data_IF_301436124079
#
_entry.id   IF_301436124079
#
_cell.length_a   1.000
_cell.length_b   1.000
_cell.length_c   1.000
_cell.angle_alpha   90.00
_cell.angle_beta   90.00
_cell.angle_gamma   90.00
#
_symmetry.space_group_name_H-M   'P 1'
#
loop_
_entity.id
_entity.type
_entity.pdbx_description
1 polymer ?
#
# COMPACT_ATOMS: atom_id res chain seq x y z
N UNK A 1 5.57 -16.52 -13.26
CA UNK A 1 4.26 -17.42 -12.32
C UNK A 1 4.36 -15.96 -10.89
N UNK A 2 3.56 -15.10 -11.19
CA UNK A 2 3.20 -14.07 -10.57
C UNK A 2 2.39 -13.80 -9.73
N UNK A 3 0.99 -14.28 -10.62
CA UNK A 3 -1.02 -13.86 -10.72
C UNK A 3 -1.04 -14.09 -8.89
N UNK A 4 -0.49 -15.25 -8.28
CA UNK A 4 -1.16 -15.36 -7.23
C UNK A 4 -0.75 -14.89 -6.25
N UNK A 5 0.37 -13.74 -5.73
CA UNK A 5 0.53 -13.52 -4.35
C UNK A 5 -0.40 -11.81 -4.07
N UNK A 6 -0.62 -11.82 -2.39
CA UNK A 6 -1.27 -10.50 -2.82
C UNK A 6 -0.85 -8.88 -3.76
N UNK A 7 0.53 -9.07 -3.28
CA UNK A 7 1.34 -8.48 -4.26
C UNK A 7 0.99 -7.66 -5.55
N UNK A 8 0.32 -9.00 -6.49
CA UNK A 8 0.06 -8.55 -7.68
C UNK A 8 -1.46 -7.38 -7.67
N UNK A 9 -2.07 -7.80 -6.92
CA UNK A 9 -3.43 -7.21 -6.23
C UNK A 9 -2.82 -5.43 -6.03
N UNK A 10 -1.99 -5.76 -5.27
CA UNK A 10 -1.93 -4.33 -4.68
C UNK A 10 -0.85 -3.58 -5.68
N UNK A 11 -0.17 -4.17 -6.17
CA UNK A 11 0.31 -3.64 -7.31
C UNK A 11 -0.74 -3.14 -8.81
N UNK A 12 -1.49 -4.03 -8.81
CA UNK A 12 -2.73 -3.29 -9.80
C UNK A 12 -3.49 -2.52 -9.15
N UNK A 13 -3.74 -2.17 -8.22
CA UNK A 13 -4.41 -0.99 -7.73
C UNK A 13 -3.53 0.38 -7.99
N UNK A 14 -2.32 0.27 -7.18
CA UNK A 14 -1.23 1.02 -7.16
C UNK A 14 -1.16 1.38 -8.74
N UNK A 15 -1.31 0.94 -10.04
CA UNK A 15 -1.07 1.03 -11.64
C UNK A 15 -2.23 1.80 -11.78
N UNK A 16 -3.70 1.35 -11.01
CA UNK A 16 -4.79 1.57 -11.78
C UNK A 16 -4.72 3.09 -11.04
N UNK A 17 -4.78 3.25 -9.81
CA UNK A 17 -4.74 4.75 -8.99
C UNK A 17 -3.71 5.83 -9.70
N UNK A 18 -2.41 5.23 -10.24
CA UNK A 18 -1.36 5.92 -10.90
C UNK A 18 -2.08 6.36 -12.14
N UNK A 19 -2.49 5.71 -13.01
CA UNK A 19 -2.69 6.02 -14.19
C UNK A 19 -4.09 6.54 -14.19
N UNK A 20 -4.81 6.45 -13.73
CA UNK A 20 -6.24 7.09 -13.76
C UNK A 20 -6.13 8.21 -14.01
N UNK A 21 -5.60 8.99 -12.92
CA UNK A 21 -6.37 10.41 -12.84
C UNK A 21 -7.67 10.34 -12.53
N UNK A 22 -8.72 9.42 -11.70
CA UNK A 22 -9.90 8.70 -11.79
C UNK A 22 -9.77 8.48 -10.45
N UNK A 23 -10.75 8.48 -9.23
CA UNK A 23 -10.86 8.07 -7.93
C UNK A 23 -11.07 6.13 -8.00
N UNK A 24 -10.11 5.76 -7.86
CA UNK A 24 -9.94 4.22 -7.35
C UNK A 24 -11.74 4.54 -6.62
N UNK A 25 -11.66 2.87 -6.86
CA UNK A 25 -13.01 2.26 -5.40
C UNK A 25 -12.41 1.88 -4.70
N UNK A 26 -10.99 2.13 -4.43
CA UNK A 26 -10.40 1.52 -3.13
C UNK A 26 -9.63 2.89 -2.36
N UNK A 27 -10.13 2.78 -0.74
CA UNK A 27 -9.25 4.19 -0.71
C UNK A 27 -7.77 4.43 -0.64
N UNK A 28 -6.80 2.95 -0.71
CA UNK A 28 -5.41 3.27 -1.13
C UNK A 28 -4.97 4.15 -2.23
N UNK A 29 -5.97 3.39 -3.55
CA UNK A 29 -5.53 4.34 -4.59
C UNK A 29 -6.29 5.70 -4.80
N UNK A 30 -7.08 6.36 -3.56
CA UNK A 30 -7.95 7.74 -3.48
C UNK A 30 -6.48 8.35 -2.71
N UNK A 31 -6.04 7.59 -1.62
CA UNK A 31 -4.64 8.37 -1.13
C UNK A 31 -3.45 8.48 -2.25
N UNK A 32 -3.05 7.67 -2.70
CA UNK A 32 -2.27 7.61 -4.18
C UNK A 32 -2.64 8.84 -5.17
N UNK A 33 -3.81 9.04 -5.19
CA UNK A 33 -4.09 9.50 -6.50
C UNK A 33 -4.46 11.23 -6.04
N UNK A 34 -4.62 11.51 -4.45
CA UNK A 34 -4.36 12.66 -3.92
C UNK A 34 -2.75 12.72 -3.75
N UNK A 35 -1.88 12.16 -4.23
CA UNK A 35 -0.32 12.76 -4.50
C UNK A 35 0.21 12.98 -4.95
N UNK A 36 -0.45 12.30 -6.41
CA UNK A 36 0.15 12.99 -7.93
C UNK A 36 -0.16 14.40 -7.95
N UNK A 37 -1.05 14.74 -6.87
CA UNK A 37 -1.28 16.29 -7.18
C UNK A 37 -0.05 17.36 -6.60
N UNK A 38 0.94 17.03 -6.16
CA UNK A 38 2.06 17.26 -5.68
C UNK A 38 3.44 17.23 -6.99
N UNK A 39 4.00 17.97 -7.35
CA UNK A 39 4.53 17.78 -8.74
C UNK A 39 6.35 17.18 -8.33
N UNK A 40 6.23 16.68 -7.37
CA UNK A 40 7.36 16.92 -6.28
C UNK A 40 8.04 15.12 -6.03
N UNK A 41 7.13 14.08 -6.32
CA UNK A 41 6.85 12.76 -6.42
C UNK A 41 7.76 12.15 -7.07
N UNK A 42 8.68 11.18 -7.04
CA UNK A 42 9.57 10.84 -7.47
C UNK A 42 9.05 9.36 -7.42
N UNK A 43 8.07 8.89 -6.99
CA UNK A 43 7.57 7.60 -7.06
C UNK A 43 7.12 6.81 -5.39
N UNK A 44 6.86 5.92 -5.50
CA UNK A 44 6.23 5.28 -3.96
C UNK A 44 7.35 3.88 -3.79
N UNK A 45 7.28 3.89 -2.69
CA UNK A 45 8.01 2.92 -1.88
C UNK A 45 6.45 1.85 -1.62
N UNK A 46 6.70 0.35 -1.44
CA UNK A 46 5.82 -0.08 -1.31
C UNK A 46 6.71 -1.48 -0.44
N UNK A 47 6.10 -1.44 0.78
CA UNK A 47 6.60 -2.43 1.96
C UNK A 47 6.16 -3.38 2.48
N UNK A 48 6.19 -4.62 2.43
CA UNK A 48 5.29 -5.50 3.23
C UNK A 48 6.42 -5.75 4.55
N UNK A 49 5.23 -6.30 5.31
CA UNK A 49 5.36 -6.40 7.06
C UNK A 49 4.74 -7.61 6.94
N UNK A 50 5.64 -8.54 8.33
CA UNK A 50 5.75 -9.44 8.75
C UNK A 50 3.92 -9.49 10.00
N UNK A 51 3.67 -8.37 9.98
CA UNK A 51 2.71 -8.21 11.20
C UNK A 51 1.80 -6.98 11.65
N UNK A 52 0.76 -7.07 11.74
CA UNK A 52 -0.11 -5.93 11.97
C UNK A 52 -0.90 -6.37 13.28
N UNK A 53 -2.19 -4.93 13.41
CA UNK A 53 -3.10 -4.96 13.59
C UNK A 53 -3.56 -4.92 12.73
N UNK A 54 -4.91 -6.09 12.18
CA UNK A 54 -5.80 -6.00 11.70
C UNK A 54 -7.46 -5.52 12.62
N UNK A 55 -7.34 -5.33 13.56
CA UNK A 55 -8.72 -4.73 14.06
C UNK A 55 -8.35 -3.39 13.96
N UNK A 56 -7.37 -2.88 14.42
CA UNK A 56 -7.08 -1.24 14.25
C UNK A 56 -6.74 -1.03 12.81
N UNK A 57 -6.23 -2.03 11.80
CA UNK A 57 -5.55 -1.54 10.44
C UNK A 57 -4.39 -0.92 10.95
N UNK A 58 -3.69 -1.36 11.95
CA UNK A 58 -2.27 -0.46 11.64
C UNK A 58 -1.32 -1.58 11.19
N UNK A 59 0.07 -0.91 10.69
CA UNK A 59 0.91 -1.92 9.85
C UNK A 59 1.95 -1.62 11.33
N UNK A 60 2.60 -3.06 11.91
CA UNK A 60 3.48 -3.39 13.00
C UNK A 60 5.01 -4.12 12.46
N UNK A 61 5.53 -4.10 13.22
CA UNK A 61 7.09 -5.06 12.72
C UNK A 61 8.35 -4.22 11.93
N UNK A 62 9.14 -5.05 11.67
CA UNK A 62 9.80 -4.50 10.05
C UNK A 62 9.32 -4.94 9.04
N UNK A 63 9.67 -4.13 7.89
CA UNK A 63 9.31 -4.37 7.05
C UNK A 63 10.57 -6.11 6.11
N UNK A 64 9.32 -6.74 5.74
CA UNK A 64 10.34 -7.88 4.86
C UNK A 64 10.98 -7.96 3.67
N UNK A 65 10.03 -7.40 2.61
CA UNK A 65 9.88 -6.78 1.55
C UNK A 65 9.46 -5.55 1.19
N UNK A 66 10.10 -5.31 -0.12
CA UNK A 66 10.24 -3.84 -0.24
C UNK A 66 10.46 -3.97 -1.73
N UNK A 67 9.73 -2.84 -2.51
CA UNK A 67 9.75 -2.57 -3.65
C UNK A 67 9.38 -0.83 -4.14
N UNK A 68 10.10 -0.27 -4.93
CA UNK A 68 9.78 0.95 -5.64
C UNK A 68 8.85 0.89 -7.04
N UNK A 69 7.99 1.94 -6.96
CA UNK A 69 7.51 1.92 -8.16
C UNK A 69 7.43 3.42 -8.48
N UNK A 70 8.29 3.48 -9.89
CA UNK A 70 8.21 4.74 -10.46
C UNK A 70 7.10 5.75 -11.57
N UNK A 71 6.12 4.71 -11.64
CA UNK A 71 4.87 4.86 -11.80
C UNK A 71 4.84 3.87 -13.73
N UNK A 72 5.94 3.30 -13.89
CA UNK A 72 6.16 2.60 -14.97
C UNK A 72 5.90 0.83 -14.61
N UNK A 73 7.31 0.59 -13.60
CA UNK A 73 7.41 -0.79 -13.51
C UNK A 73 7.60 -0.95 -11.44
N UNK A 74 7.33 -1.60 -11.01
CA UNK A 74 7.67 -2.30 -9.86
C UNK A 74 9.21 -2.64 -10.31
N UNK A 75 9.93 -2.55 -9.01
CA UNK A 75 11.63 -2.98 -9.13
C UNK A 75 11.59 -3.44 -7.25
N UNK A 76 12.51 -4.71 -7.42
CA UNK A 76 12.60 -5.01 -5.99
C UNK A 76 13.59 -3.91 -5.10
N UNK A 77 13.50 -3.74 -4.48
CA UNK A 77 14.43 -2.97 -3.58
C UNK A 77 14.99 -3.23 -2.36
N UNK A 78 15.96 -2.95 -1.81
CA UNK A 78 16.39 -2.85 -0.62
C UNK A 78 15.77 -1.49 0.29
N UNK A 79 15.20 -1.75 1.26
CA UNK A 79 15.07 -0.72 1.95
C UNK A 79 16.11 0.06 2.41
N UNK A 80 15.38 1.32 2.07
CA UNK A 80 16.41 2.29 1.99
C UNK A 80 16.95 2.12 4.02
N UNK A 81 18.24 2.58 4.28
CA UNK A 81 18.39 3.05 5.87
C UNK A 81 17.72 4.08 6.01
N UNK A 82 17.26 5.11 4.99
CA UNK A 82 16.96 6.30 5.48
C UNK A 82 15.19 6.23 5.63
N UNK A 83 14.48 5.27 4.98
CA UNK A 83 13.06 5.16 4.96
C UNK A 83 12.95 4.82 6.66
N UNK A 84 13.56 5.80 7.27
CA UNK A 84 13.03 5.23 9.04
C UNK A 84 11.37 5.82 8.85
N UNK A 85 10.95 5.02 9.34
CA UNK A 85 9.12 5.21 9.55
C UNK A 85 8.92 6.56 10.03
N UNK A 86 9.59 7.10 10.73
CA UNK A 86 9.63 8.47 11.37
C UNK A 86 9.82 9.74 10.55
N UNK A 87 10.60 9.32 9.49
CA UNK A 87 11.18 10.31 8.82
C UNK A 87 10.34 10.66 7.51
N UNK A 88 10.05 9.28 7.00
CA UNK A 88 8.65 9.72 5.65
C UNK A 88 7.71 10.67 6.15
N UNK A 89 7.56 11.17 6.79
CA UNK A 89 7.09 12.28 7.29
C UNK A 89 7.18 13.19 6.86
N UNK A 90 8.62 13.75 6.28
CA UNK A 90 9.71 14.77 5.54
C UNK A 90 9.96 14.59 4.47
N UNK A 91 9.77 12.99 3.78
CA UNK A 91 10.69 12.90 2.47
C UNK A 91 9.43 12.52 1.16
N UNK A 92 10.45 13.48 0.28
CA UNK A 92 9.56 13.43 -1.10
C UNK A 92 8.72 12.19 -1.66
N UNK A 93 9.09 10.57 -1.02
CA UNK A 93 8.71 9.85 -1.61
C UNK A 93 8.27 9.24 -0.11
N UNK A 94 6.29 8.81 -0.30
CA UNK A 94 5.51 8.44 0.20
C UNK A 94 5.91 6.90 -0.08
N UNK A 95 5.39 6.13 1.18
CA UNK A 95 5.29 4.55 1.52
C UNK A 95 3.74 4.17 1.85
N UNK A 96 3.66 3.51 0.94
CA UNK A 96 2.51 2.37 0.86
C UNK A 96 3.34 1.17 1.87
N UNK A 97 3.04 1.15 3.09
CA UNK A 97 3.05 -0.44 3.98
C UNK A 97 1.71 -1.67 3.59
N UNK A 98 1.83 -2.78 3.37
CA UNK A 98 1.08 -3.83 3.68
C UNK A 98 1.20 -4.96 4.73
N UNK A 99 0.58 -5.83 5.28
CA UNK A 99 0.50 -6.98 5.83
C UNK A 99 -0.64 -7.96 5.51
N UNK A 100 -0.44 -9.16 4.54
CA UNK A 100 -1.12 -10.28 4.62
C UNK A 100 -1.01 -11.43 5.61
N UNK A 101 -2.41 -11.73 5.92
CA UNK A 101 -2.61 -12.89 6.19
C UNK A 101 -3.31 -14.11 5.75
N UNK A 102 -2.32 -15.09 5.09
CA UNK A 102 -2.69 -16.28 4.27
C UNK A 102 -4.04 -17.11 4.67
N UNK A 103 -3.71 -17.46 6.35
CA UNK A 103 -4.71 -18.00 6.38
C UNK A 103 -6.40 -17.39 6.74
N UNK A 104 -6.77 -16.65 6.66
CA UNK A 104 -7.71 -15.63 6.48
C UNK A 104 -8.05 -14.75 5.05
N UNK A 105 -7.40 -14.76 4.24
CA UNK A 105 -6.75 -14.09 2.77
C UNK A 105 -7.17 -12.59 2.94
N UNK A 106 -6.59 -12.25 4.29
CA UNK A 106 -6.94 -10.83 4.66
C UNK A 106 -5.38 -9.75 4.54
N UNK A 107 -6.06 -8.45 4.43
CA UNK A 107 -4.96 -7.39 3.99
C UNK A 107 -5.10 -6.22 4.75
N UNK A 108 -4.27 -6.07 5.67
CA UNK A 108 -4.14 -4.28 5.75
C UNK A 108 -2.78 -3.71 4.76
N UNK A 109 -3.65 -2.69 4.78
CA UNK A 109 -3.10 -1.49 4.07
C UNK A 109 -2.53 -0.40 4.54
N UNK A 110 -1.65 0.24 4.89
CA UNK A 110 -1.67 1.21 5.19
C UNK A 110 -0.75 2.12 4.50
N UNK A 111 -1.16 3.75 4.66
CA UNK A 111 -0.63 4.66 3.46
C UNK A 111 0.10 5.71 4.62
N UNK A 112 1.52 6.21 4.23
CA UNK A 112 2.41 7.26 5.08
C UNK A 112 2.14 8.82 4.10
N UNK A 113 1.96 9.27 3.96
CA UNK A 113 2.28 10.71 3.43
C UNK A 113 2.16 11.84 4.02
N UNK A 114 3.44 12.77 3.59
CA UNK A 114 4.16 13.89 4.40
C UNK A 114 3.71 13.80 6.41
N UNK A 115 3.27 14.90 6.95
CA UNK A 115 3.55 15.16 8.79
C UNK A 115 2.57 14.26 9.02
N UNK A 116 1.44 13.79 8.46
CA UNK A 116 0.19 13.28 9.36
C UNK A 116 0.43 11.76 9.06
N UNK A 117 0.28 11.08 10.34
CA UNK A 117 -0.52 10.07 10.80
C UNK A 117 -1.09 9.46 9.58
N UNK A 118 -0.51 8.00 9.44
CA UNK A 118 -1.05 7.35 8.06
C UNK A 118 -2.25 6.54 8.04
N UNK A 119 -2.99 6.35 7.09
CA UNK A 119 -4.45 5.81 6.97
C UNK A 119 -4.59 4.52 6.43
N UNK A 120 -4.98 3.63 7.28
CA UNK A 120 -5.13 2.14 7.17
C UNK A 120 -6.51 2.01 7.02
N UNK A 121 -6.86 0.90 6.55
CA UNK A 121 -7.42 0.25 5.81
C UNK A 121 -7.42 -1.53 5.71
N UNK A 122 -8.61 -2.24 6.53
CA UNK A 122 -8.22 -3.61 6.24
C UNK A 122 -9.38 -4.07 4.63
N UNK A 123 -9.12 -5.04 4.22
CA UNK A 123 -9.62 -5.76 2.86
C UNK A 123 -9.37 -7.49 3.21
N UNK A 124 -10.82 -7.88 2.51
CA UNK A 124 -10.40 -9.13 2.16
C UNK A 124 -10.19 -9.37 0.67
N UNK A 125 -9.59 -10.40 0.32
CA UNK A 125 -9.21 -11.16 -0.71
C UNK A 125 -10.14 -12.14 -1.34
N UNK A 126 -11.23 -11.97 -2.34
CA UNK A 126 -12.07 -12.52 -2.89
C UNK A 126 -11.86 -13.08 -4.40
N UNK A 127 -11.93 -14.29 -4.03
CA UNK A 127 -12.02 -14.74 -5.60
C UNK A 127 -13.27 -15.04 -6.32
N UNK A 128 -13.76 -13.94 -7.50
CA UNK A 128 -14.71 -14.63 -7.90
C UNK A 128 -14.78 -14.83 -9.31
N UNK A 129 -15.08 -15.87 -10.32
CA UNK A 129 -15.25 -16.68 -11.75
C UNK A 129 -13.57 -16.22 -12.28
N UNK A 130 -12.58 -16.49 -10.87
CA UNK A 130 -11.68 -16.97 -11.38
C UNK A 130 -10.60 -15.36 -11.65
N UNK A 131 -11.10 -14.46 -10.62
CA UNK A 131 -10.45 -13.41 -10.66
C UNK A 131 -10.42 -13.01 -9.06
N UNK A 132 -9.17 -12.51 -8.35
CA UNK A 132 -9.09 -11.74 -7.50
C UNK A 132 -9.26 -10.60 -7.02
N UNK A 133 -10.23 -10.21 -5.96
CA UNK A 133 -10.35 -8.53 -5.58
C UNK A 133 -9.98 -7.96 -4.51
N UNK A 134 -9.67 -6.98 -4.00
CA UNK A 134 -9.76 -6.62 -3.03
C UNK A 134 -11.51 -5.80 -2.60
N UNK A 135 -12.13 -6.48 -1.35
CA UNK A 135 -12.82 -6.34 -1.27
C UNK A 135 -12.71 -5.39 0.63
N UNK A 136 -13.32 -4.00 1.00
CA UNK A 136 -13.18 -3.52 1.97
C UNK A 136 -13.96 -4.03 2.94
N UNK A 137 -12.93 -4.33 4.22
CA UNK A 137 -14.23 -4.43 5.35
C UNK A 137 -14.36 -3.55 6.28
N UNK A 138 -13.52 -2.29 6.08
CA UNK A 138 -13.78 -1.07 6.64
C UNK A 138 -12.58 -0.38 6.78
N UNK A 139 -12.50 1.25 7.21
CA UNK A 139 -11.65 2.34 8.03
C UNK A 139 -11.10 1.86 8.99
N UNK A 140 -9.84 0.99 9.59
CA UNK A 140 -9.27 0.99 10.97
C UNK A 140 -9.07 1.92 11.36
N UNK A 141 -8.46 2.80 10.83
CA UNK A 141 -7.62 3.93 11.39
C UNK A 141 -7.34 5.35 10.38
N UNK A 142 -8.03 6.19 11.12
CA UNK A 142 -7.75 7.82 10.29
C UNK A 142 -7.31 8.55 11.74
N UNK A 143 -5.97 9.35 11.48
CA UNK A 143 -5.14 10.29 12.32
C UNK A 143 -5.10 11.24 12.18
#
# INVERSE_FOLDING_TARGET
MWDKEPYSLIAKEIKDGWRANRPTSTPAGRALSQMQKTDELEGLYVCEHSEADFEGARIAGTPVRSWFFDGNAFEKTNLPEKVEQRTAIWTPTPVLSFCYRPSEEELVISFRAGPRAGNGHRYRIVEEHGYRRLDPLGIGWNA
#
